data_IF_467470994428
#
_entry.id   IF_467470994428
#
_cell.length_a   1.000
_cell.length_b   1.000
_cell.length_c   1.000
_cell.angle_alpha   90.00
_cell.angle_beta   90.00
_cell.angle_gamma   90.00
#
_symmetry.space_group_name_H-M   'P 1'
#
loop_
_entity.id
_entity.type
_entity.pdbx_description
1 polymer ?
#
# COMPACT_ATOMS: atom_id res chain seq x y z
N UNK A 1 7.57 21.08 -10.80
CA UNK A 1 7.21 21.33 -9.17
C UNK A 1 7.96 21.41 -8.11
N UNK A 2 8.13 22.82 -7.54
CA UNK A 2 9.38 22.79 -6.43
C UNK A 2 9.73 21.53 -5.35
N UNK A 3 11.06 20.94 -5.44
CA UNK A 3 11.47 20.05 -4.48
C UNK A 3 11.34 20.18 -3.21
N UNK A 4 10.30 21.12 -2.65
CA UNK A 4 9.87 21.86 -0.98
C UNK A 4 8.38 21.78 -1.27
N UNK A 5 7.69 20.99 -2.17
CA UNK A 5 6.21 20.74 -2.31
C UNK A 5 5.81 19.82 -1.94
N UNK A 6 6.65 18.57 -2.36
CA UNK A 6 6.52 17.36 -2.03
C UNK A 6 7.08 16.87 -0.96
N UNK A 7 7.35 17.33 0.10
CA UNK A 7 7.57 17.17 1.32
C UNK A 7 6.21 17.56 2.63
N UNK A 8 6.29 18.72 1.79
CA UNK A 8 4.68 19.76 2.63
C UNK A 8 3.50 18.73 2.83
N UNK A 9 3.16 18.06 0.99
CA UNK A 9 2.26 17.33 0.75
C UNK A 9 2.41 16.00 1.84
N UNK A 10 3.58 15.09 1.32
CA UNK A 10 3.49 14.33 2.22
C UNK A 10 3.35 14.19 3.86
N UNK A 11 3.93 15.46 4.30
CA UNK A 11 3.71 15.71 5.67
C UNK A 11 2.47 16.03 6.22
N UNK A 12 1.18 16.94 5.66
CA UNK A 12 0.03 17.13 5.43
C UNK A 12 -0.28 15.79 5.57
N UNK A 13 -0.45 14.62 4.51
CA UNK A 13 -1.27 13.57 4.29
C UNK A 13 -0.78 12.64 5.28
N UNK A 14 0.13 12.97 5.89
CA UNK A 14 0.46 11.82 7.09
C UNK A 14 0.30 12.50 8.54
N UNK A 15 -0.03 13.54 8.38
CA UNK A 15 -1.14 14.05 9.63
C UNK A 15 -2.51 13.84 9.39
N UNK A 16 -3.04 13.60 8.39
CA UNK A 16 -4.37 13.37 8.37
C UNK A 16 -4.90 11.84 8.43
N UNK A 17 -3.88 10.87 8.51
CA UNK A 17 -3.92 9.78 8.48
C UNK A 17 -4.77 9.35 10.44
N UNK A 18 -3.70 9.98 11.14
CA UNK A 18 -5.09 9.38 12.86
C UNK A 18 -6.08 9.95 12.73
N UNK A 19 -6.50 10.90 11.40
CA UNK A 19 -8.07 11.26 11.42
C UNK A 19 -9.16 10.29 10.58
N UNK A 20 -8.29 9.90 9.97
CA UNK A 20 -9.15 8.55 9.19
C UNK A 20 -9.47 7.02 9.74
N UNK A 21 -8.12 7.04 10.49
CA UNK A 21 -8.09 5.90 11.35
C UNK A 21 -9.04 5.94 12.68
N UNK A 22 -9.24 7.64 13.23
CA UNK A 22 -10.16 7.58 14.25
C UNK A 22 -11.63 7.68 13.86
N UNK A 23 -12.14 8.31 12.77
CA UNK A 23 -13.35 7.86 11.67
C UNK A 23 -13.51 6.36 11.45
N UNK A 24 -12.91 5.41 11.31
CA UNK A 24 -12.99 3.93 10.65
C UNK A 24 -13.30 3.48 12.25
N UNK A 25 -13.17 3.97 13.65
CA UNK A 25 -13.50 3.57 14.83
C UNK A 25 -15.18 4.00 15.33
N UNK A 26 -15.82 5.05 14.64
CA UNK A 26 -16.89 5.55 15.02
C UNK A 26 -18.03 4.23 14.47
N UNK A 27 -18.17 3.25 15.13
CA UNK A 27 -19.35 2.63 15.12
C UNK A 27 -20.25 3.20 15.92
N UNK A 28 -21.62 3.98 15.12
CA UNK A 28 -22.59 4.54 16.17
C UNK A 28 -23.50 3.34 16.52
N UNK A 29 -22.90 2.44 17.62
CA UNK A 29 -24.51 1.43 18.04
C UNK A 29 -23.33 0.89 19.78
N UNK A 30 -24.25 0.59 20.57
CA UNK A 30 -23.64 0.21 21.34
C UNK A 30 -23.23 -1.27 21.40
N UNK A 31 -21.51 -1.19 21.49
CA UNK A 31 -21.26 -2.62 21.66
C UNK A 31 -21.21 -3.43 22.79
N UNK A 32 -22.12 -4.61 22.37
CA UNK A 32 -21.63 -5.73 23.67
C UNK A 32 -20.36 -6.15 23.86
N UNK A 33 -20.26 -5.26 25.19
CA UNK A 33 -18.66 -5.44 26.12
C UNK A 33 -18.21 -6.96 26.10
N UNK A 34 -17.23 -7.22 25.00
CA UNK A 34 -16.63 -8.50 24.95
C UNK A 34 -15.35 -8.18 25.64
N UNK A 35 -15.11 -9.35 26.27
CA UNK A 35 -13.99 -9.95 27.03
C UNK A 35 -13.02 -9.06 26.26
N UNK A 36 -11.54 -9.81 27.08
CA UNK A 36 -10.04 -9.16 26.19
C UNK A 36 -9.48 -9.02 25.11
N UNK A 37 -10.60 -9.20 24.40
CA UNK A 37 -10.39 -9.17 22.86
C UNK A 37 -11.07 -7.65 22.49
N UNK A 38 -11.76 -6.86 23.41
CA UNK A 38 -12.67 -5.54 23.17
C UNK A 38 -11.07 -4.35 22.99
N UNK A 39 -10.45 -4.78 24.08
CA UNK A 39 -9.19 -3.88 24.31
C UNK A 39 -8.42 -3.68 23.01
N UNK A 40 -8.26 -4.41 22.40
CA UNK A 40 -7.32 -4.69 20.93
C UNK A 40 -8.27 -4.24 19.90
N UNK A 41 -9.69 -4.41 19.51
CA UNK A 41 -10.34 -3.68 18.35
C UNK A 41 -10.07 -2.08 18.27
N UNK A 42 -9.67 -1.77 18.84
CA UNK A 42 -9.31 -0.37 18.67
C UNK A 42 -7.89 -0.19 17.69
N UNK A 43 -6.86 -0.58 18.71
CA UNK A 43 -5.42 -1.24 17.98
C UNK A 43 -5.45 -1.74 16.65
N UNK A 44 -6.49 -3.12 16.40
CA UNK A 44 -6.91 -3.70 15.18
C UNK A 44 -7.04 -2.80 13.98
N UNK A 45 -8.29 -1.92 14.52
CA UNK A 45 -8.73 -1.05 13.73
C UNK A 45 -7.99 0.46 13.07
N UNK A 46 -7.10 1.01 14.34
CA UNK A 46 -6.09 1.58 13.92
C UNK A 46 -4.70 1.16 13.00
N UNK A 47 -4.54 -0.18 12.99
CA UNK A 47 -3.42 -0.78 12.31
C UNK A 47 -3.96 -1.13 11.16
N UNK A 48 -4.93 -1.65 10.83
CA UNK A 48 -6.10 -2.57 9.53
C UNK A 48 -6.20 -1.13 8.76
N UNK A 49 -6.86 0.44 9.65
CA UNK A 49 -6.85 1.65 8.81
C UNK A 49 -5.34 2.01 8.41
N UNK A 50 -4.32 2.14 8.65
CA UNK A 50 -3.00 2.39 8.09
C UNK A 50 -2.20 1.71 7.30
N UNK A 51 -2.42 0.43 7.28
CA UNK A 51 -2.34 -0.72 6.42
C UNK A 51 -3.05 -0.51 5.47
N UNK A 52 -4.68 0.01 4.57
CA UNK A 52 -5.35 -0.07 4.14
C UNK A 52 -4.40 1.22 2.82
N UNK A 53 -5.01 2.83 3.85
CA UNK A 53 -4.01 3.53 3.50
C UNK A 53 -2.83 3.48 3.17
N UNK A 54 -1.93 2.83 3.38
CA UNK A 54 -0.65 2.57 2.62
C UNK A 54 -0.98 1.47 1.54
N UNK A 55 -1.69 1.18 1.36
CA UNK A 55 -1.56 0.11 0.49
C UNK A 55 -2.75 0.91 -0.82
N UNK A 56 -3.44 1.73 -0.66
CA UNK A 56 -3.72 2.22 -1.28
C UNK A 56 -2.58 3.72 -2.36
N UNK A 57 -2.06 4.20 -1.19
CA UNK A 57 -0.66 5.34 -1.60
C UNK A 57 0.45 4.19 -2.43
N UNK A 58 0.83 2.72 -1.67
CA UNK A 58 1.71 2.03 -2.59
C UNK A 58 1.11 2.09 -3.99
N UNK A 59 -0.02 1.44 -4.61
CA UNK A 59 -0.72 1.31 -5.81
C UNK A 59 -0.34 2.50 -6.63
N UNK A 60 -1.02 3.17 -6.10
CA UNK A 60 -0.85 4.52 -6.82
C UNK A 60 0.22 4.83 -7.31
N UNK A 61 1.28 4.42 -6.14
CA UNK A 61 2.71 4.77 -6.44
C UNK A 61 3.05 3.85 -7.61
N UNK A 62 2.68 2.69 -7.28
CA UNK A 62 2.93 1.50 -8.65
C UNK A 62 2.50 1.61 -9.71
N UNK A 63 1.72 2.21 -10.28
CA UNK A 63 0.92 2.69 -11.20
C UNK A 63 1.54 3.79 -11.98
N UNK A 64 2.00 4.97 -10.81
CA UNK A 64 3.53 6.38 -11.81
C UNK A 64 4.19 5.58 -12.46
N UNK A 65 4.84 4.45 -11.52
CA UNK A 65 6.46 4.22 -12.10
C UNK A 65 5.96 3.42 -12.87
N UNK A 66 5.51 2.60 -13.12
CA UNK A 66 4.98 1.65 -14.81
C UNK A 66 4.37 2.62 -15.52
N UNK A 67 3.92 3.32 -15.87
CA UNK A 67 3.51 4.36 -16.83
C UNK A 67 4.86 4.68 -16.92
N UNK A 68 5.78 5.51 -16.24
CA UNK A 68 7.39 6.01 -16.43
C UNK A 68 8.44 5.26 -17.06
N UNK A 69 7.99 3.57 -17.08
CA UNK A 69 9.19 2.55 -17.17
C UNK A 69 8.47 2.71 -18.84
N UNK A 70 6.97 2.37 -19.20
CA UNK A 70 6.98 2.39 -20.00
C UNK A 70 7.24 3.36 -21.61
N UNK A 71 6.81 4.77 -20.98
CA UNK A 71 7.42 5.52 -21.70
C UNK A 71 9.44 5.68 -22.12
N UNK A 72 9.79 5.27 -20.48
CA UNK A 72 11.21 5.03 -21.13
C UNK A 72 11.78 4.01 -22.17
N UNK A 73 11.03 2.99 -21.83
CA UNK A 73 11.01 1.71 -22.81
C UNK A 73 10.46 2.09 -24.52
N UNK A 74 9.66 2.90 -24.59
CA UNK A 74 9.49 3.19 -25.95
C UNK A 74 10.50 4.50 -26.70
N UNK A 75 11.16 5.18 -25.76
CA UNK A 75 11.94 6.36 -25.95
C UNK A 75 13.47 5.53 -25.92
N UNK A 76 13.53 4.64 -25.75
CA UNK A 76 15.05 4.04 -25.98
C UNK A 76 15.38 4.31 -26.86
N UNK A 77 14.52 4.40 -28.54
CA UNK A 77 14.99 3.96 -29.99
C UNK A 77 16.29 3.54 -30.16
N UNK A 78 16.39 1.80 -30.06
CA UNK A 78 17.19 0.77 -30.44
C UNK A 78 18.73 1.50 -30.11
N UNK A 79 18.93 2.00 -28.46
CA UNK A 79 20.25 2.00 -27.87
C UNK A 79 20.12 1.16 -26.99
N UNK A 80 20.97 0.14 -27.13
CA UNK A 80 21.12 -1.22 -26.11
C UNK A 80 21.13 -0.93 -24.86
N UNK A 81 21.72 0.46 -24.25
CA UNK A 81 21.92 0.65 -23.05
C UNK A 81 20.47 1.01 -22.25
N UNK A 82 20.28 1.97 -22.99
CA UNK A 82 18.60 2.28 -22.81
C UNK A 82 17.38 1.32 -22.80
N UNK A 83 17.81 0.27 -23.74
CA UNK A 83 16.91 -1.40 -23.63
C UNK A 83 16.97 -1.91 -22.61
N UNK A 84 18.23 -2.16 -22.48
CA UNK A 84 18.85 -3.05 -20.91
C UNK A 84 17.44 -2.58 -19.59
N UNK A 85 18.20 -1.23 -19.56
CA UNK A 85 17.54 -0.18 -18.80
C UNK A 85 15.80 -0.65 -18.71
N UNK A 86 15.45 -0.25 -19.83
CA UNK A 86 13.98 -0.50 -19.58
C UNK A 86 13.39 -2.00 -19.66
N UNK A 87 14.29 -2.98 -19.99
CA UNK A 87 13.64 -4.26 -19.57
C UNK A 87 13.60 -4.23 -18.08
N UNK A 88 14.69 -3.93 -17.42
CA UNK A 88 15.28 -3.99 -16.08
C UNK A 88 13.54 -3.24 -15.38
N UNK A 89 13.83 -2.03 -15.56
CA UNK A 89 12.29 -1.49 -15.16
C UNK A 89 11.46 -2.21 -15.44
N UNK A 90 10.86 -3.00 -16.57
CA UNK A 90 9.80 -4.33 -16.59
C UNK A 90 10.20 -4.80 -15.61
N UNK A 91 10.78 -5.85 -15.44
CA UNK A 91 11.26 -6.75 -14.88
C UNK A 91 10.86 -6.38 -13.32
N UNK A 92 11.60 -4.98 -12.69
CA UNK A 92 10.91 -5.17 -11.56
C UNK A 92 9.35 -4.64 -11.15
N UNK A 93 9.10 -3.77 -12.47
CA UNK A 93 7.29 -3.67 -12.54
C UNK A 93 6.44 -5.26 -12.32
N UNK A 94 6.91 -5.76 -13.13
CA UNK A 94 6.33 -7.44 -12.70
C UNK A 94 6.60 -8.25 -11.63
N UNK A 95 8.01 -8.20 -10.86
CA UNK A 95 8.16 -8.15 -9.32
C UNK A 95 7.29 -7.75 -8.26
N UNK A 96 7.00 -6.26 -8.40
CA UNK A 96 5.94 -5.53 -7.66
C UNK A 96 4.64 -6.17 -7.68
N UNK A 97 4.15 -6.32 -9.11
CA UNK A 97 2.93 -6.85 -9.13
C UNK A 97 2.56 -8.12 -8.56
N UNK A 98 3.68 -9.54 -8.70
CA UNK A 98 4.03 -11.12 -8.35
C UNK A 98 4.04 -10.31 -6.43
N UNK A 99 4.46 -9.50 -6.12
CA UNK A 99 4.70 -9.47 -4.31
C UNK A 99 3.45 -8.80 -3.92
N UNK A 100 2.54 -7.92 -5.11
CA UNK A 100 1.13 -7.34 -4.43
C UNK A 100 0.45 -8.65 -4.31
N UNK A 101 0.09 -9.87 -5.11
CA UNK A 101 -0.27 -11.09 -5.72
C UNK A 101 -0.13 -11.53 -4.29
N UNK A 102 1.06 -12.19 -3.85
CA UNK A 102 2.08 -12.78 -2.80
C UNK A 102 0.99 -12.26 -1.54
N UNK A 103 1.36 -10.89 -1.52
CA UNK A 103 0.59 -10.15 0.04
C UNK A 103 -0.88 -10.37 0.19
N UNK A 104 -1.62 -10.87 -0.90
CA UNK A 104 -2.90 -11.13 -0.72
C UNK A 104 -3.03 -12.60 -0.22
N UNK A 105 -2.55 -13.30 -0.19
CA UNK A 105 -2.07 -14.68 0.63
C UNK A 105 -1.45 -15.43 1.35
N UNK A 106 -0.89 -13.83 2.08
CA UNK A 106 -0.56 -14.06 3.25
C UNK A 106 -1.53 -14.20 4.88
N UNK A 107 -2.86 -13.28 4.26
CA UNK A 107 -3.56 -13.51 5.49
C UNK A 107 -4.65 -14.71 5.54
N UNK A 108 -4.85 -15.13 4.44
CA UNK A 108 -5.51 -16.39 3.98
C UNK A 108 -4.55 -17.25 4.81
N UNK A 109 -3.08 -17.49 4.51
CA UNK A 109 -2.02 -18.66 4.88
C UNK A 109 -2.30 -18.42 6.59
N UNK A 110 -1.95 -17.14 7.12
CA UNK A 110 -2.33 -17.24 8.86
C UNK A 110 -3.28 -17.73 9.43
N UNK A 111 -4.47 -17.35 8.38
CA UNK A 111 -5.77 -17.66 8.90
C UNK A 111 -6.02 -19.70 9.01
N UNK A 112 -5.55 -20.21 7.68
CA UNK A 112 -5.55 -21.25 7.44
C UNK A 112 -4.72 -22.29 8.68
N UNK A 113 -3.46 -21.48 8.90
CA UNK A 113 -2.59 -22.12 9.83
C UNK A 113 -2.99 -21.72 11.40
N UNK A 114 -3.18 -20.73 12.05
CA UNK A 114 -3.37 -20.28 13.30
C UNK A 114 -5.00 -20.98 13.64
N UNK A 115 -5.63 -21.22 13.08
CA UNK A 115 -7.42 -21.50 12.94
C UNK A 115 -7.50 -22.73 11.76
N UNK A 116 -6.90 -24.04 12.38
CA UNK A 116 -7.43 -25.14 11.76
C UNK A 116 -8.29 -25.57 12.07
N UNK A 117 -9.46 -25.10 11.28
CA UNK A 117 -10.77 -25.98 11.97
C UNK A 117 -10.78 -26.59 12.76
#
# INVERSE_FOLDING_TARGET
MSKKVFPIIFTSILLLLPIVVVAAGFEAGPRPASNLTADNQWLTGVITGIISFLWILFIAFAIIMFIVAGFQFLSAQGEPEGIKKAQKSILWGAIGIFLGIVAFLLPFVIRFWVFPV
#
